data_IF_078089629376
#
_entry.id   IF_078089629376
#
_cell.length_a   1.000
_cell.length_b   1.000
_cell.length_c   1.000
_cell.angle_alpha   90.00
_cell.angle_beta   90.00
_cell.angle_gamma   90.00
#
_symmetry.space_group_name_H-M   'P 1'
#
loop_
_entity.id
_entity.type
_entity.pdbx_description
1 polymer ?
#
# COMPACT_ATOMS: atom_id res chain seq x y z
N UNK A 1 20.19 0.19 -9.38
CA UNK A 1 20.45 0.61 -8.37
C UNK A 1 22.25 0.34 -8.43
N UNK A 2 22.93 1.49 -8.24
CA UNK A 2 24.51 1.96 -9.04
C UNK A 2 24.99 1.99 -7.16
N UNK A 3 26.03 1.00 -6.98
CA UNK A 3 26.71 0.90 -5.46
C UNK A 3 27.72 2.09 -6.32
N UNK A 4 28.59 2.72 -4.90
CA UNK A 4 29.61 3.59 -4.58
C UNK A 4 30.41 3.47 -3.62
N UNK A 5 31.40 3.47 -3.71
CA UNK A 5 32.84 2.87 -3.20
C UNK A 5 32.75 3.91 -1.65
N UNK A 6 31.90 5.23 -1.64
CA UNK A 6 32.57 6.07 -0.21
C UNK A 6 31.52 5.46 0.25
N UNK A 7 31.93 5.85 1.77
CA UNK A 7 30.96 5.87 2.90
C UNK A 7 30.83 6.79 3.16
N UNK A 8 29.35 6.98 3.35
CA UNK A 8 28.59 7.64 4.76
C UNK A 8 28.01 7.59 5.68
N UNK A 9 28.23 8.42 6.57
CA UNK A 9 28.15 8.49 7.70
C UNK A 9 26.71 8.69 8.14
N UNK A 10 25.90 7.50 8.87
CA UNK A 10 24.96 7.65 9.61
C UNK A 10 24.98 7.49 11.05
N UNK A 11 23.68 6.54 11.42
CA UNK A 11 24.52 5.80 12.79
C UNK A 11 25.42 4.98 13.25
N UNK A 12 25.89 4.38 11.51
CA UNK A 12 27.59 4.03 11.33
C UNK A 12 27.73 4.33 10.28
N UNK A 13 29.07 3.97 9.74
CA UNK A 13 29.69 4.50 8.35
C UNK A 13 29.27 3.40 7.13
N UNK A 14 28.12 3.88 6.45
CA UNK A 14 27.61 2.72 5.35
C UNK A 14 28.18 2.85 3.79
N UNK A 15 27.94 2.43 3.30
CA UNK A 15 28.66 2.36 1.51
C UNK A 15 27.17 3.15 0.88
N UNK A 16 27.89 3.77 0.12
CA UNK A 16 27.19 4.96 -0.50
C UNK A 16 26.12 4.23 -1.79
N UNK A 17 25.18 4.56 -2.29
CA UNK A 17 24.39 4.07 -3.28
C UNK A 17 23.78 5.35 -4.17
N UNK A 18 23.33 4.91 -4.94
CA UNK A 18 22.58 5.73 -6.08
C UNK A 18 21.15 5.09 -6.64
N UNK A 19 19.86 5.33 -6.82
CA UNK A 19 18.71 4.72 -7.43
C UNK A 19 18.48 5.89 -8.17
N UNK A 20 18.05 5.50 -9.44
CA UNK A 20 17.61 6.68 -10.03
C UNK A 20 15.71 6.31 -10.06
N UNK A 21 15.48 7.19 -9.36
CA UNK A 21 13.32 7.08 -9.86
C UNK A 21 12.92 7.51 -11.06
N UNK A 22 12.29 6.66 -11.57
CA UNK A 22 11.59 6.80 -12.61
C UNK A 22 10.06 6.94 -12.31
N UNK A 23 9.07 8.13 -12.47
CA UNK A 23 8.17 8.42 -12.04
C UNK A 23 7.09 9.17 -12.68
N UNK A 24 5.90 8.99 -13.22
CA UNK A 24 4.93 9.92 -13.73
C UNK A 24 4.82 11.36 -13.44
N UNK A 25 5.14 12.03 -11.92
CA UNK A 25 5.67 13.15 -11.52
C UNK A 25 6.56 12.99 -10.43
N UNK A 26 6.88 14.10 -10.11
CA UNK A 26 7.92 14.54 -8.79
C UNK A 26 7.38 15.50 -7.94
N UNK A 27 5.95 15.80 -8.57
CA UNK A 27 5.43 17.09 -7.64
C UNK A 27 4.76 16.40 -6.57
N UNK A 28 4.55 17.07 -5.40
CA UNK A 28 4.33 16.74 -3.94
C UNK A 28 3.28 17.84 -3.49
N UNK A 29 2.61 17.98 -2.55
CA UNK A 29 1.77 18.41 -2.00
C UNK A 29 2.79 19.55 -0.95
N UNK A 30 3.93 19.27 -0.92
CA UNK A 30 4.60 19.95 -0.16
C UNK A 30 5.14 20.82 -1.70
N UNK A 31 5.27 20.93 -2.71
CA UNK A 31 5.66 21.58 -3.47
C UNK A 31 4.18 23.28 -3.83
N UNK A 32 3.39 22.56 -3.81
CA UNK A 32 2.05 24.05 -3.65
C UNK A 32 2.46 24.53 -1.99
N UNK A 33 2.60 24.02 -1.06
CA UNK A 33 3.00 24.32 0.31
C UNK A 33 4.02 25.06 0.35
N UNK A 34 5.42 24.89 -0.02
CA UNK A 34 6.62 26.03 -0.20
C UNK A 34 5.75 27.34 -1.36
N UNK A 35 5.42 27.15 -1.79
CA UNK A 35 4.87 28.67 -2.53
C UNK A 35 4.13 29.02 -1.45
N UNK A 36 2.72 28.71 -1.27
CA UNK A 36 1.80 29.48 -0.43
C UNK A 36 2.32 29.12 0.86
N UNK A 37 3.10 29.20 1.32
CA UNK A 37 3.73 29.39 3.18
C UNK A 37 5.14 30.53 2.64
N UNK A 38 5.51 30.39 1.40
CA UNK A 38 6.79 31.88 1.39
C UNK A 38 5.30 32.94 1.08
N UNK A 39 4.63 32.93 0.53
CA UNK A 39 4.00 34.12 -0.14
C UNK A 39 4.01 34.54 -1.62
N UNK A 40 4.15 32.98 -2.11
CA UNK A 40 4.35 33.37 -3.43
C UNK A 40 2.82 32.64 -4.30
N UNK A 41 1.98 33.51 -4.03
CA UNK A 41 0.38 33.31 -4.80
C UNK A 41 0.79 32.74 -5.96
N UNK A 42 1.61 33.51 -6.86
CA UNK A 42 1.40 33.29 -8.12
C UNK A 42 2.27 32.48 -8.54
N UNK A 43 3.13 31.97 -7.63
CA UNK A 43 3.62 30.86 -8.25
C UNK A 43 2.83 29.23 -8.09
N UNK A 44 1.79 29.18 -6.75
CA UNK A 44 0.74 28.21 -6.62
C UNK A 44 0.00 27.92 -7.97
N UNK A 45 -0.55 29.23 -8.60
CA UNK A 45 -1.41 29.16 -10.05
C UNK A 45 -0.59 28.30 -11.00
N UNK A 46 0.39 29.11 -11.05
CA UNK A 46 1.06 28.36 -11.95
C UNK A 46 1.80 26.58 -12.04
N UNK A 47 2.10 26.72 -11.09
CA UNK A 47 2.65 24.79 -10.62
C UNK A 47 1.14 24.15 -10.80
N UNK A 48 -0.05 24.78 -10.42
CA UNK A 48 -1.48 24.20 -10.70
C UNK A 48 -1.69 24.35 -11.89
N UNK A 49 -1.59 25.44 -13.28
CA UNK A 49 -1.68 25.38 -14.08
C UNK A 49 -0.45 24.29 -15.23
N UNK A 50 0.63 24.17 -14.86
CA UNK A 50 1.59 23.11 -15.29
C UNK A 50 1.12 21.46 -14.99
N UNK A 51 0.47 21.91 -13.70
CA UNK A 51 0.29 19.98 -13.40
C UNK A 51 -1.12 19.75 -14.48
N UNK A 52 -2.17 20.59 -14.77
CA UNK A 52 -2.82 20.21 -15.30
C UNK A 52 -2.33 20.15 -17.12
N UNK A 53 -1.80 21.01 -17.39
CA UNK A 53 -1.30 20.50 -18.70
C UNK A 53 -0.54 19.40 -18.54
N UNK A 54 0.80 19.09 -17.86
CA UNK A 54 1.16 17.69 -18.28
C UNK A 54 0.01 16.71 -17.46
N UNK A 55 -0.32 16.31 -16.90
CA UNK A 55 -1.50 15.57 -15.89
C UNK A 55 -2.55 14.76 -16.08
N UNK A 56 -3.36 16.21 -16.63
CA UNK A 56 -4.46 16.49 -16.64
C UNK A 56 -5.02 17.05 -18.38
N UNK A 57 -4.86 17.27 -19.24
CA UNK A 57 -4.96 18.17 -20.53
C UNK A 57 -6.25 17.82 -21.14
N UNK A 58 -6.87 16.83 -20.35
CA UNK A 58 -8.28 16.69 -20.55
C UNK A 58 -9.21 17.58 -19.88
N UNK A 59 -9.07 17.89 -19.08
CA UNK A 59 -9.61 19.38 -18.33
C UNK A 59 -9.11 20.60 -19.00
N UNK A 60 -8.33 20.92 -19.16
CA UNK A 60 -7.65 22.21 -19.50
C UNK A 60 -8.31 23.27 -19.49
N UNK A 61 -9.57 22.84 -20.63
CA UNK A 61 -10.63 23.57 -21.76
C UNK A 61 -11.75 24.03 -20.21
N UNK A 62 -11.51 23.02 -19.23
CA UNK A 62 -13.10 23.15 -18.69
C UNK A 62 -12.80 24.55 -17.54
N UNK A 63 -14.27 25.14 -17.79
CA UNK A 63 -14.10 26.27 -16.77
C UNK A 63 -14.18 26.01 -15.10
N UNK A 64 -13.95 24.97 -14.43
CA UNK A 64 -13.88 24.70 -13.33
C UNK A 64 -12.69 24.20 -13.35
N UNK A 65 -11.43 23.93 -13.98
CA UNK A 65 -10.50 23.23 -14.18
C UNK A 65 -9.46 22.91 -13.01
N UNK A 66 -9.47 24.17 -12.23
CA UNK A 66 -8.15 24.02 -11.01
C UNK A 66 -9.65 23.01 -9.52
N UNK A 67 -10.37 23.07 -9.67
CA UNK A 67 -11.77 22.27 -8.65
C UNK A 67 -11.67 20.98 -9.18
N UNK A 68 -11.55 20.33 -10.47
CA UNK A 68 -11.81 19.28 -11.05
C UNK A 68 -10.30 18.59 -10.77
N UNK A 69 -9.27 19.73 -11.21
CA UNK A 69 -7.70 19.14 -10.37
C UNK A 69 -7.56 17.98 -9.03
N UNK A 70 -8.65 19.13 -8.08
CA UNK A 70 -7.87 18.58 -6.34
C UNK A 70 -9.61 18.02 -6.29
N UNK A 71 -10.46 17.71 -7.17
CA UNK A 71 -11.30 16.32 -6.99
C UNK A 71 -10.69 15.13 -7.42
N UNK A 72 -9.69 15.06 -8.81
CA UNK A 72 -8.67 13.84 -9.35
C UNK A 72 -8.13 13.15 -7.98
N UNK A 73 -7.13 14.47 -7.71
CA UNK A 73 -6.26 14.56 -6.84
C UNK A 73 -6.59 13.62 -5.40
N UNK A 74 -7.78 13.97 -5.25
CA UNK A 74 -8.52 13.36 -3.71
C UNK A 74 -8.57 12.05 -4.38
N UNK A 75 -9.16 11.88 -5.29
CA UNK A 75 -9.95 10.53 -5.53
C UNK A 75 -8.67 9.53 -5.77
N UNK A 76 -7.50 10.24 -6.43
CA UNK A 76 -6.33 9.17 -6.90
C UNK A 76 -5.61 8.83 -5.72
N UNK A 77 -5.43 9.97 -3.93
CA UNK A 77 -4.80 9.74 -3.22
C UNK A 77 -5.79 8.75 -2.08
N UNK A 78 -7.23 8.69 -2.01
CA UNK A 78 -8.34 7.85 -1.48
C UNK A 78 -8.35 6.27 -2.29
N UNK A 79 -7.76 6.48 -3.13
CA UNK A 79 -7.39 4.83 -3.87
C UNK A 79 -6.68 4.14 -3.68
N UNK A 80 -5.42 5.40 -3.41
CA UNK A 80 -3.91 5.24 -3.51
C UNK A 80 -3.62 4.32 -2.03
N UNK A 81 -4.36 4.78 -1.09
CA UNK A 81 -4.16 4.69 0.29
C UNK A 81 -5.46 3.26 0.43
N UNK A 82 -6.47 3.58 0.09
CA UNK A 82 -7.59 2.17 -0.34
C UNK A 82 -6.47 0.90 -0.85
N UNK A 83 -5.99 0.96 -1.52
CA UNK A 83 -4.86 -0.29 -2.04
C UNK A 83 -4.03 -0.92 -1.04
N UNK A 84 -3.36 0.20 -0.56
CA UNK A 84 -2.16 0.13 0.59
C UNK A 84 -2.89 -0.70 1.70
N UNK A 85 -4.08 -0.33 2.29
CA UNK A 85 -4.91 -0.90 3.51
C UNK A 85 -5.23 -2.03 3.19
N UNK A 86 -5.89 -2.33 1.80
CA UNK A 86 -6.04 -4.30 1.27
C UNK A 86 -4.96 -5.12 1.33
N UNK A 87 -3.85 -4.48 1.15
CA UNK A 87 -2.81 -4.94 0.78
C UNK A 87 -1.48 -4.88 1.53
N UNK A 88 -1.89 -4.43 3.28
CA UNK A 88 -1.52 -4.62 4.15
C UNK A 88 -0.25 -3.50 4.21
N UNK A 89 -0.09 -2.52 3.35
CA UNK A 89 0.98 -1.89 2.72
C UNK A 89 1.22 -0.83 4.04
N UNK A 90 2.38 -0.79 5.02
CA UNK A 90 2.42 1.15 5.64
C UNK A 90 4.07 1.50 5.19
N UNK A 91 3.01 2.69 4.50
CA UNK A 91 4.70 3.74 4.14
C UNK A 91 5.34 4.22 5.39
N UNK A 92 5.18 4.36 6.03
CA UNK A 92 5.83 4.81 7.75
C UNK A 92 6.46 5.94 7.69
N UNK A 93 6.02 6.94 6.49
CA UNK A 93 6.39 8.53 6.43
C UNK A 93 5.39 9.31 5.39
N UNK A 94 4.13 9.53 5.61
CA UNK A 94 3.19 10.00 4.89
C UNK A 94 3.25 12.07 5.35
N UNK A 95 4.66 11.99 5.17
CA UNK A 95 4.54 13.72 5.37
C UNK A 95 4.51 14.41 3.72
N UNK A 96 3.52 15.73 4.38
CA UNK A 96 3.06 15.89 2.86
C UNK A 96 3.91 16.25 1.61
N UNK A 97 4.90 16.15 1.94
CA UNK A 97 6.33 16.62 0.68
C UNK A 97 6.24 15.37 0.19
N UNK A 98 6.22 14.05 1.33
CA UNK A 98 5.72 12.65 0.16
C UNK A 98 4.90 11.90 -0.58
N UNK A 99 4.03 12.99 -1.00
CA UNK A 99 2.80 13.25 -1.42
C UNK A 99 2.12 13.49 -2.15
N UNK A 100 2.14 12.50 -3.89
CA UNK A 100 2.17 13.00 -5.47
C UNK A 100 1.01 13.30 -5.83
N UNK A 101 0.82 14.03 -6.42
CA UNK A 101 -0.37 14.82 -6.91
C UNK A 101 -1.00 14.17 -8.10
N UNK A 102 -0.43 12.74 -8.63
CA UNK A 102 -0.74 11.74 -9.44
C UNK A 102 -1.10 10.30 -8.76
N UNK A 103 -1.38 10.41 -7.37
CA UNK A 103 -1.40 9.38 -6.77
C UNK A 103 -0.59 8.21 -6.69
N UNK A 104 0.17 8.36 -7.11
CA UNK A 104 1.55 7.14 -6.83
C UNK A 104 2.48 6.76 -5.68
N UNK A 105 2.71 5.94 -4.65
CA UNK A 105 3.59 6.06 -3.87
C UNK A 105 5.00 6.48 -4.07
N UNK A 106 5.30 7.38 -3.33
CA UNK A 106 6.28 8.12 -3.08
C UNK A 106 7.37 8.09 -1.88
N UNK A 107 8.59 7.89 -2.35
CA UNK A 107 9.66 7.94 -1.28
C UNK A 107 9.87 6.65 -0.44
N UNK A 108 10.03 5.51 -0.79
CA UNK A 108 10.35 4.33 0.45
C UNK A 108 11.37 4.37 0.87
N UNK A 109 11.01 5.13 2.48
CA UNK A 109 11.93 4.99 3.23
C UNK A 109 11.74 3.88 4.30
N UNK A 110 11.38 3.91 5.29
CA UNK A 110 10.82 2.75 6.46
C UNK A 110 9.46 2.16 6.48
N UNK A 111 9.55 1.37 5.22
CA UNK A 111 8.04 1.06 4.86
C UNK A 111 8.27 0.09 4.76
N UNK A 112 7.17 -0.79 4.97
CA UNK A 112 6.44 -2.31 5.32
C UNK A 112 5.72 -2.82 4.93
N UNK A 113 5.18 -4.81 4.89
CA UNK A 113 4.14 -5.35 4.71
C UNK A 113 4.03 -5.98 6.32
N UNK A 114 2.64 -5.67 6.44
CA UNK A 114 2.09 -6.58 7.18
C UNK A 114 2.30 -8.16 7.26
N UNK A 115 3.14 -8.50 8.18
CA UNK A 115 3.16 -9.63 8.18
C UNK A 115 2.11 -10.36 9.18
N UNK A 116 1.74 -10.84 10.14
CA UNK A 116 0.85 -10.50 11.54
C UNK A 116 0.11 -9.59 11.45
N UNK A 117 -1.74 -9.50 11.01
CA UNK A 117 -2.19 -8.73 11.40
C UNK A 117 -2.56 -7.85 12.52
N UNK A 118 -0.99 -6.67 12.65
CA UNK A 118 -1.32 -5.72 13.63
C UNK A 118 -1.84 -4.50 13.30
N UNK A 119 -3.41 -4.19 13.39
CA UNK A 119 -3.93 -2.55 13.15
C UNK A 119 -2.85 -1.49 13.34
N UNK A 120 -2.38 -1.55 14.73
CA UNK A 120 -1.51 0.09 14.90
C UNK A 120 0.31 -0.70 14.33
N UNK A 121 0.08 -1.57 13.37
CA UNK A 121 1.89 -1.47 13.97
C UNK A 121 2.00 -0.35 12.84
N UNK A 122 3.40 0.10 12.86
CA UNK A 122 4.81 0.79 11.93
C UNK A 122 5.93 0.19 12.05
N UNK A 123 6.25 0.20 10.74
CA UNK A 123 7.69 -0.01 10.23
C UNK A 123 8.77 0.71 10.40
N UNK A 124 8.10 2.29 10.94
CA UNK A 124 8.83 3.44 11.26
C UNK A 124 9.42 3.35 12.55
N UNK A 125 11.08 3.30 13.25
CA UNK A 125 11.34 3.23 13.82
C UNK A 125 11.30 4.35 14.98
N UNK A 126 11.33 5.69 14.03
CA UNK A 126 10.85 7.23 14.69
C UNK A 126 9.75 7.52 14.91
N UNK A 127 9.04 6.99 14.52
CA UNK A 127 7.36 6.94 14.45
C UNK A 127 6.88 6.47 15.91
N UNK A 128 7.06 6.63 17.30
CA UNK A 128 7.13 6.17 18.42
C UNK A 128 5.85 6.98 18.70
N UNK A 129 5.08 7.45 18.24
CA UNK A 129 3.47 7.86 18.42
C UNK A 129 2.54 6.98 17.43
N UNK A 130 3.59 6.62 16.43
CA UNK A 130 2.10 5.72 15.56
C UNK A 130 1.44 6.48 14.66
N UNK A 131 1.85 7.89 14.57
CA UNK A 131 1.48 8.48 13.28
C UNK A 131 1.18 8.27 12.22
N UNK A 132 2.26 7.11 11.43
CA UNK A 132 2.15 6.33 10.33
C UNK A 132 1.63 5.29 10.51
N UNK A 133 1.09 4.67 11.24
CA UNK A 133 0.77 3.14 11.77
C UNK A 133 -0.34 2.74 10.57
N UNK A 134 -0.18 1.62 10.35
CA UNK A 134 -0.76 1.14 9.34
C UNK A 134 -2.38 1.32 9.38
N UNK A 135 -3.36 1.60 10.60
CA UNK A 135 -4.62 2.23 10.98
C UNK A 135 -5.24 3.79 10.72
N UNK A 136 -3.77 4.10 10.75
CA UNK A 136 -3.63 5.77 10.85
C UNK A 136 -3.90 6.08 9.25
N UNK A 137 -3.25 5.40 8.51
CA UNK A 137 -2.95 5.65 6.90
C UNK A 137 -4.21 6.81 6.06
N UNK A 138 -5.53 6.12 6.43
CA UNK A 138 -6.75 6.78 6.18
C UNK A 138 -7.14 8.65 6.76
N UNK A 139 -6.92 8.66 7.87
CA UNK A 139 -6.42 9.67 8.58
C UNK A 139 -5.60 10.91 8.09
N UNK A 140 -4.11 9.99 7.57
CA UNK A 140 -3.57 10.92 7.33
C UNK A 140 -3.48 11.58 6.01
N UNK A 141 -3.98 10.24 4.99
CA UNK A 141 -4.67 10.69 4.03
C UNK A 141 -5.34 11.97 3.79
N UNK A 142 -6.22 12.00 4.42
CA UNK A 142 -7.53 13.21 4.77
C UNK A 142 -6.56 14.96 5.13
N UNK A 143 -5.65 14.47 5.79
CA UNK A 143 -5.22 15.17 6.80
C UNK A 143 -4.33 16.21 5.62
N UNK A 144 -3.40 15.36 4.91
CA UNK A 144 -2.73 15.28 3.92
C UNK A 144 -2.99 16.49 2.93
N UNK A 145 -4.77 15.79 2.50
CA UNK A 145 -4.67 16.44 1.51
C UNK A 145 -5.60 17.72 1.81
N UNK A 146 -6.27 18.07 2.90
CA UNK A 146 -6.55 19.11 4.18
C UNK A 146 -4.99 20.46 3.60
N UNK A 147 -4.15 19.70 3.57
CA UNK A 147 -2.96 20.82 3.46
C UNK A 147 -2.13 21.08 2.02
N UNK A 148 -3.04 20.39 1.38
CA UNK A 148 -3.12 20.60 -0.13
C UNK A 148 -4.28 21.56 -0.52
N UNK A 149 -5.62 21.39 0.11
CA UNK A 149 -6.42 22.47 -0.32
C UNK A 149 -6.50 23.85 0.33
N UNK A 150 -5.98 23.81 1.94
CA UNK A 150 -5.47 25.45 1.82
C UNK A 150 -4.24 26.11 1.14
N UNK A 151 -3.43 25.31 0.07
CA UNK A 151 -3.04 26.03 -0.77
C UNK A 151 -3.68 26.48 -1.85
N UNK A 152 -4.79 25.96 -2.43
CA UNK A 152 -5.87 26.06 -3.58
C UNK A 152 -6.81 27.54 -2.91
N UNK A 153 -7.08 27.77 -1.85
CA UNK A 153 -8.19 28.76 -1.37
C UNK A 153 -8.45 29.61 -2.10
N UNK A 154 -7.12 30.53 -2.52
CA UNK A 154 -7.76 31.80 -3.02
C UNK A 154 -7.68 31.30 -5.17
N UNK A 155 -7.37 30.20 -5.37
CA UNK A 155 -7.72 30.05 -6.65
C UNK A 155 -9.45 28.96 -6.37
N UNK A 156 -9.86 28.71 -5.97
CA UNK A 156 -11.04 27.57 -5.26
C UNK A 156 -12.27 27.83 -4.81
N UNK A 157 -11.93 28.90 -3.86
CA UNK A 157 -12.82 29.24 -2.24
C UNK A 157 -12.23 27.99 -1.48
N UNK A 158 -12.99 28.25 -0.16
CA UNK A 158 -12.89 27.49 0.93
C UNK A 158 -14.28 26.65 1.00
N UNK A 159 -14.87 27.48 0.90
CA UNK A 159 -16.72 26.73 0.49
C UNK A 159 -16.57 25.42 -0.58
N UNK A 160 -15.90 25.87 -2.13
CA UNK A 160 -15.97 24.33 -2.62
C UNK A 160 -14.76 23.62 -2.83
N UNK A 161 -13.54 23.59 -1.62
CA UNK A 161 -13.18 22.62 -0.92
C UNK A 161 -13.55 22.02 -0.18
N UNK A 162 -14.25 22.53 0.83
CA UNK A 162 -14.66 21.82 2.06
C UNK A 162 -16.00 20.81 1.55
N UNK A 163 -16.50 21.58 0.31
CA UNK A 163 -17.37 20.81 -0.04
C UNK A 163 -16.89 19.27 -0.84
N UNK A 164 -15.74 19.63 -1.38
CA UNK A 164 -14.81 18.21 -1.66
C UNK A 164 -14.29 17.50 -1.22
N UNK A 165 -13.38 17.86 0.10
CA UNK A 165 -13.10 17.24 0.97
C UNK A 165 -14.06 16.17 1.66
N UNK A 166 -15.57 16.25 1.81
CA UNK A 166 -17.04 15.78 2.39
C UNK A 166 -16.65 14.17 1.50
N UNK A 167 -15.84 14.39 0.27
CA UNK A 167 -16.12 13.31 -0.55
C UNK A 167 -14.91 12.33 -0.12
N UNK A 168 -14.12 12.62 0.41
CA UNK A 168 -12.58 11.88 1.05
C UNK A 168 -13.31 10.06 1.81
N UNK A 169 -14.11 10.29 2.71
CA UNK A 169 -14.27 9.32 3.29
C UNK A 169 -15.01 7.87 2.77
N UNK A 170 -16.04 8.69 1.77
CA UNK A 170 -16.67 7.77 1.19
C UNK A 170 -16.30 7.75 -0.02
N UNK A 171 -15.45 7.98 -0.45
CA UNK A 171 -14.77 7.18 -2.00
C UNK A 171 -13.68 6.81 -1.59
N UNK A 172 -13.17 6.71 -0.31
CA UNK A 172 -11.84 6.13 0.13
C UNK A 172 -12.64 4.61 0.59
N UNK A 173 -13.58 4.42 1.04
CA UNK A 173 -14.52 3.47 1.82
C UNK A 173 -14.95 2.72 0.78
N UNK A 174 -15.59 2.97 -0.20
CA UNK A 174 -15.90 2.32 -1.70
C UNK A 174 -14.91 1.86 -2.36
N UNK A 175 -13.89 2.79 -2.80
CA UNK A 175 -12.42 1.63 -2.63
C UNK A 175 -11.96 0.58 -2.13
N UNK A 176 -11.68 0.93 -1.06
CA UNK A 176 -11.42 -0.28 -0.15
C UNK A 176 -12.41 -1.44 0.22
N UNK A 177 -13.31 -1.20 -0.01
CA UNK A 177 -14.56 -2.26 -0.42
C UNK A 177 -14.67 -3.01 -1.63
N UNK A 178 -14.37 -2.28 -2.32
CA UNK A 178 -14.15 -3.15 -3.79
C UNK A 178 -13.04 -3.75 -3.49
N UNK A 179 -11.77 -3.26 -2.91
CA UNK A 179 -10.52 -4.55 -2.98
C UNK A 179 -10.46 -5.13 -2.15
N UNK A 180 -10.97 -5.29 -1.03
CA UNK A 180 -12.20 -6.23 -0.48
C UNK A 180 -12.63 -7.03 -0.71
N UNK A 181 -13.77 -6.56 -1.24
CA UNK A 181 -14.41 -7.90 -2.43
C UNK A 181 -13.53 -8.69 -3.03
N UNK A 182 -12.58 -7.89 -3.96
CA UNK A 182 -11.75 -8.66 -4.97
C UNK A 182 -10.93 -9.78 -3.90
N UNK A 183 -10.63 -9.58 -2.57
CA UNK A 183 -10.02 -10.31 -2.15
C UNK A 183 -10.26 -11.41 -1.71
N UNK A 184 -11.56 -11.40 -0.84
CA UNK A 184 -12.56 -12.49 -0.78
C UNK A 184 -12.89 -13.37 -2.05
N UNK A 185 -13.31 -12.80 -3.04
CA UNK A 185 -13.72 -13.57 -3.76
C UNK A 185 -15.12 -13.17 -4.16
N UNK A 186 -15.96 -11.86 -3.45
CA UNK A 186 -16.80 -11.47 -3.41
C UNK A 186 -17.50 -10.65 -4.25
N UNK A 187 -18.48 -9.98 -5.33
CA UNK A 187 -18.69 -9.13 -5.92
C UNK A 187 -20.30 -8.60 -4.65
N UNK A 188 -21.20 -9.08 -4.29
CA UNK A 188 -22.06 -8.49 -4.08
C UNK A 188 -21.96 -7.69 -2.40
N UNK A 189 -21.33 -6.38 -2.22
CA UNK A 189 -20.67 -5.74 -1.07
C UNK A 189 -22.39 -5.29 -0.75
N UNK A 190 -22.81 -5.86 -0.02
CA UNK A 190 -23.70 -5.33 1.08
C UNK A 190 -23.81 -5.57 2.52
N UNK A 191 -25.15 -5.39 3.06
CA UNK A 191 -24.72 -5.07 5.13
C UNK A 191 -24.17 -6.66 4.92
N UNK A 192 -24.75 -7.73 5.04
CA UNK A 192 -24.13 -8.60 5.03
C UNK A 192 -22.11 -9.17 4.57
N UNK A 193 -21.59 -8.69 3.54
CA UNK A 193 -20.23 -8.43 3.47
C UNK A 193 -19.70 -7.64 4.32
N UNK A 194 -20.26 -6.56 5.13
CA UNK A 194 -19.78 -5.72 5.68
C UNK A 194 -19.75 -6.34 7.46
N UNK A 195 -20.47 -7.01 7.55
CA UNK A 195 -20.74 -7.85 8.82
C UNK A 195 -19.49 -8.88 8.68
N UNK A 196 -19.54 -9.59 7.32
CA UNK A 196 -18.12 -10.59 7.52
C UNK A 196 -17.03 -10.11 7.11
N UNK A 197 -16.81 -8.86 6.73
CA UNK A 197 -15.17 -8.28 6.70
C UNK A 197 -14.68 -7.89 8.03
N UNK A 198 -15.91 -7.30 8.91
CA UNK A 198 -15.61 -6.98 10.21
C UNK A 198 -15.30 -8.18 11.27
N UNK A 199 -16.08 -9.00 11.23
CA UNK A 199 -15.42 -10.05 11.71
C UNK A 199 -13.93 -10.83 11.61
N UNK A 200 -14.20 -10.92 10.21
CA UNK A 200 -12.50 -11.70 9.97
C UNK A 200 -11.49 -10.58 10.45
N UNK A 201 -11.81 -9.48 10.46
CA UNK A 201 -10.45 -8.61 10.98
C UNK A 201 -10.48 -9.29 12.31
N UNK A 202 -11.40 -9.10 13.71
CA UNK A 202 -11.41 -9.24 14.57
C UNK A 202 -10.89 -10.98 15.48
N UNK A 203 -11.03 -11.63 14.28
CA UNK A 203 -10.43 -13.15 14.16
C UNK A 203 -9.00 -12.95 13.78
N UNK A 204 -8.68 -12.12 12.67
CA UNK A 204 -7.48 -11.54 12.11
C UNK A 204 -6.59 -11.10 13.67
N UNK A 205 -6.74 -10.59 14.16
CA UNK A 205 -6.80 -9.71 15.59
C UNK A 205 -6.31 -10.47 16.68
N UNK A 206 -7.31 -11.25 16.86
CA UNK A 206 -7.24 -12.48 17.65
C UNK A 206 -6.40 -13.61 17.74
N UNK A 207 -5.89 -14.20 16.79
CA UNK A 207 -5.45 -15.56 16.54
C UNK A 207 -3.75 -14.40 15.96
N UNK A 208 -3.75 -13.36 15.70
CA UNK A 208 -2.44 -12.55 15.07
C UNK A 208 -1.92 -13.60 13.81
N UNK A 209 -2.99 -13.80 12.93
CA UNK A 209 -2.71 -14.45 12.10
C UNK A 209 -2.12 -13.80 10.42
N UNK A 210 -1.60 -14.06 9.93
CA UNK A 210 -0.60 -14.25 8.48
C UNK A 210 -1.61 -13.27 8.04
N UNK A 211 -1.12 -11.84 7.41
CA UNK A 211 -2.09 -10.98 6.62
C UNK A 211 -2.64 -11.44 5.34
N UNK A 212 -1.35 -11.63 4.79
CA UNK A 212 -1.13 -12.33 3.22
C UNK A 212 -1.94 -13.84 3.14
N UNK A 213 -1.16 -14.34 3.92
CA UNK A 213 -1.27 -15.97 3.74
C UNK A 213 -2.88 -16.65 4.54
N UNK A 214 -3.54 -15.28 5.09
CA UNK A 214 -5.18 -15.81 5.16
C UNK A 214 -5.91 -15.55 3.71
N UNK A 215 -5.37 -15.01 3.34
CA UNK A 215 -6.50 -14.57 1.93
C UNK A 215 -5.63 -15.73 0.69
N UNK A 216 -4.76 -15.97 0.86
CA UNK A 216 -4.31 -17.12 -0.38
C UNK A 216 -4.61 -18.68 0.27
N UNK A 217 -4.74 -18.74 1.63
CA UNK A 217 -5.38 -19.67 2.26
C UNK A 217 -7.08 -19.96 2.16
N UNK A 218 -7.87 -18.64 2.17
CA UNK A 218 -8.92 -18.62 1.52
C UNK A 218 -9.27 -18.90 0.30
N UNK A 219 -8.62 -18.23 -0.66
CA UNK A 219 -8.94 -19.04 -2.37
C UNK A 219 -8.81 -20.62 -2.54
N UNK A 220 -8.19 -21.29 -1.81
CA UNK A 220 -7.99 -22.30 -1.59
C UNK A 220 -9.06 -23.28 -0.68
N UNK A 221 -9.51 -22.27 -0.22
CA UNK A 221 -11.07 -22.84 0.74
C UNK A 221 -12.28 -23.48 -0.15
N UNK A 222 -12.89 -24.52 0.28
CA UNK A 222 -12.88 -25.77 0.66
C UNK A 222 -12.07 -26.80 0.91
N UNK A 223 -11.34 -27.06 -0.47
CA UNK A 223 -10.70 -27.97 -1.33
C UNK A 223 -9.88 -28.45 -0.61
N UNK A 224 -8.72 -27.01 0.19
CA UNK A 224 -7.60 -27.80 1.19
C UNK A 224 -7.90 -27.34 2.31
N UNK A 225 -8.44 -27.95 3.58
CA UNK A 225 -8.48 -27.74 4.52
C UNK A 225 -7.13 -28.25 5.27
N UNK A 226 -5.83 -26.84 5.37
CA UNK A 226 -4.93 -27.09 6.35
C UNK A 226 -5.68 -27.18 7.86
N UNK A 227 -4.67 -27.35 8.77
CA UNK A 227 -5.92 -27.27 10.58
C UNK A 227 -6.17 -26.30 10.71
N UNK A 228 -7.04 -25.84 10.75
CA UNK A 228 -7.82 -24.67 11.18
C UNK A 228 -7.70 -24.80 12.55
N UNK A 229 -7.81 -23.64 13.67
CA UNK A 229 -8.16 -23.42 14.87
C UNK A 229 -9.94 -23.72 14.10
N UNK A 230 -10.70 -24.21 15.22
CA UNK A 230 -12.17 -24.59 15.57
C UNK A 230 -12.92 -23.52 15.87
N UNK A 231 -11.80 -22.23 16.14
CA UNK A 231 -12.69 -20.75 16.57
C UNK A 231 -13.00 -20.17 14.77
N UNK A 232 -12.81 -20.61 13.80
CA UNK A 232 -12.78 -19.67 12.31
C UNK A 232 -13.98 -20.52 12.01
N UNK A 233 -13.84 -21.84 12.07
CA UNK A 233 -15.02 -22.39 11.38
C UNK A 233 -16.73 -21.68 11.48
N UNK A 234 -17.04 -21.14 12.45
CA UNK A 234 -18.38 -20.12 12.16
C UNK A 234 -18.17 -19.31 11.21
N UNK A 235 -17.25 -18.58 11.43
CA UNK A 235 -17.08 -17.32 9.88
C UNK A 235 -16.51 -18.15 8.61
N UNK A 236 -15.96 -19.39 8.54
CA UNK A 236 -15.73 -20.00 6.98
C UNK A 236 -17.35 -20.23 6.78
N UNK A 237 -17.83 -20.55 7.39
CA UNK A 237 -19.41 -21.28 7.30
C UNK A 237 -20.29 -20.16 6.69
N UNK A 238 -20.30 -19.27 7.15
CA UNK A 238 -21.17 -17.94 6.96
C UNK A 238 -20.54 -17.37 5.61
N UNK A 239 -19.04 -17.33 5.41
CA UNK A 239 -18.32 -16.59 4.17
C UNK A 239 -18.89 -18.23 2.84
N UNK A 240 -19.07 -19.25 3.17
CA UNK A 240 -19.18 -19.80 2.13
C UNK A 240 -20.97 -19.86 1.71
N UNK A 241 -21.56 -19.01 2.39
CA UNK A 241 -22.46 -18.77 2.52
C UNK A 241 -23.11 -17.68 1.31
N UNK A 242 -22.24 -16.49 1.72
CA UNK A 242 -21.96 -15.59 1.02
C UNK A 242 -21.42 -15.73 -0.12
N UNK A 243 -20.28 -16.46 -0.69
CA UNK A 243 -20.29 -17.75 -1.55
C UNK A 243 -20.75 -18.23 -2.57
N UNK A 244 -21.91 -18.82 -1.79
CA UNK A 244 -22.64 -19.54 -3.01
C UNK A 244 -24.10 -18.30 -3.47
N UNK A 245 -24.17 -17.22 -2.86
CA UNK A 245 -24.85 -16.36 -3.24
C UNK A 245 -24.06 -16.03 -4.85
N UNK A 246 -22.60 -15.83 -5.19
CA UNK A 246 -22.50 -15.10 -6.41
C UNK A 246 -22.84 -16.12 -7.34
N UNK A 247 -22.92 -17.26 -7.24
CA UNK A 247 -22.95 -18.35 -8.44
C UNK A 247 -21.99 -18.48 -8.94
N UNK A 248 -21.05 -18.50 -8.78
CA UNK A 248 -19.35 -18.95 -9.42
C UNK A 248 -19.00 -20.26 -8.87
N UNK A 249 -18.37 -20.55 -9.66
CA UNK A 249 -17.35 -21.91 -9.61
C UNK A 249 -16.72 -21.44 -8.45
N UNK A 250 -16.18 -22.64 -8.06
CA UNK A 250 -14.43 -22.75 -6.68
C UNK A 250 -13.67 -22.20 -7.58
N UNK A 251 -13.66 -22.89 -8.93
CA UNK A 251 -12.30 -22.77 -9.29
C UNK A 251 -12.00 -21.54 -9.65
N UNK A 252 -13.20 -20.63 -10.86
CA UNK A 252 -13.31 -19.36 -11.04
C UNK A 252 -13.23 -18.17 -9.92
N UNK A 253 -13.72 -18.43 -8.75
CA UNK A 253 -13.53 -17.70 -7.69
C UNK A 253 -11.93 -17.56 -7.31
N UNK A 254 -11.53 -18.85 -7.23
CA UNK A 254 -10.43 -19.30 -6.72
C UNK A 254 -9.08 -18.49 -7.50
N UNK A 255 -9.37 -18.50 -8.90
CA UNK A 255 -8.62 -17.76 -9.82
C UNK A 255 -8.41 -16.37 -9.41
N UNK A 256 -9.87 -15.42 -9.90
CA UNK A 256 -10.05 -13.96 -9.35
C UNK A 256 -9.04 -13.58 -7.65
N UNK A 257 -9.11 -14.85 -6.91
CA UNK A 257 -8.59 -14.50 -5.65
C UNK A 257 -7.43 -14.65 -6.00
N UNK A 258 -6.78 -15.14 -6.55
CA UNK A 258 -5.36 -15.58 -6.57
C UNK A 258 -4.62 -14.64 -7.81
N UNK A 259 -5.30 -13.65 -8.73
CA UNK A 259 -5.02 -12.38 -9.03
C UNK A 259 -4.94 -11.34 -7.91
N UNK A 260 -5.46 -11.53 -7.31
CA UNK A 260 -5.89 -10.20 -6.47
C UNK A 260 -5.42 -10.46 -5.28
N UNK A 261 -5.35 -11.43 -4.63
CA UNK A 261 -3.95 -11.82 -3.33
C UNK A 261 -2.30 -12.44 -3.91
N UNK A 262 -1.47 -11.85 -3.24
CA UNK A 262 -0.38 -11.94 -3.46
C UNK A 262 0.15 -13.36 -2.88
N UNK A 263 0.82 -14.25 -3.39
CA UNK A 263 1.84 -15.45 -2.96
C UNK A 263 2.67 -14.62 -2.06
N UNK A 264 3.40 -13.98 -2.88
CA UNK A 264 4.62 -13.30 -2.22
C UNK A 264 4.66 -11.76 -2.11
N UNK A 265 5.25 -11.53 -0.88
CA UNK A 265 5.05 -10.36 -0.09
C UNK A 265 6.66 -9.80 0.19
N UNK A 266 7.03 -8.55 -0.15
CA UNK A 266 8.37 -8.55 0.52
C UNK A 266 8.24 -7.90 1.78
N UNK A 267 8.63 -9.23 2.52
CA UNK A 267 8.24 -9.48 3.96
C UNK A 267 9.67 -8.61 4.55
N UNK A 268 10.27 -7.99 5.79
CA UNK A 268 10.64 -7.32 6.14
C UNK A 268 12.16 -7.89 6.62
N UNK A 269 11.86 -9.53 7.06
CA UNK A 269 13.37 -10.16 7.68
C UNK A 269 13.60 -10.61 6.17
N UNK A 270 12.92 -11.17 5.06
CA UNK A 270 13.63 -11.04 3.15
C UNK A 270 13.95 -9.65 3.19
N UNK A 271 13.72 -8.55 3.16
CA UNK A 271 14.49 -7.05 2.37
C UNK A 271 15.87 -7.43 3.64
N UNK A 272 16.10 -7.67 4.79
CA UNK A 272 17.12 -7.38 5.64
C UNK A 272 18.10 -8.54 5.47
N UNK A 273 17.79 -10.10 5.14
CA UNK A 273 18.47 -11.02 4.49
C UNK A 273 19.16 -10.85 3.17
N UNK A 274 18.57 -10.14 2.57
CA UNK A 274 19.20 -9.89 1.39
C UNK A 274 20.15 -8.86 1.15
N UNK A 275 19.76 -7.77 2.40
CA UNK A 275 21.06 -6.75 2.62
C UNK A 275 21.82 -7.23 3.02
N UNK A 276 21.93 -8.35 4.33
CA UNK A 276 22.74 -8.22 5.13
C UNK A 276 23.99 -9.15 3.59
N UNK A 277 23.03 -10.09 3.29
CA UNK A 277 24.41 -10.67 2.32
C UNK A 277 25.13 -10.00 1.21
N UNK A 278 24.25 -8.75 0.61
CA UNK A 278 25.20 -8.15 -0.20
C UNK A 278 26.30 -6.97 0.57
N UNK A 279 26.00 -6.69 1.49
CA UNK A 279 26.48 -5.39 2.18
C UNK A 279 27.90 -6.56 3.16
N UNK A 280 27.64 -7.72 3.64
CA UNK A 280 28.78 -8.02 3.95
C UNK A 280 29.46 -9.15 3.25
N UNK A 281 28.76 -10.51 2.43
CA UNK A 281 29.28 -10.78 1.34
C UNK A 281 29.37 -10.64 0.12
N UNK A 282 28.69 -9.48 -0.18
CA UNK A 282 29.00 -8.79 -1.65
C UNK A 282 28.22 -9.97 -2.64
N UNK A 283 27.35 -10.94 -1.80
CA UNK A 283 26.05 -11.69 -2.67
C UNK A 283 24.93 -10.61 -3.08
N UNK A 284 24.73 -10.78 -3.97
CA UNK A 284 23.49 -10.17 -4.86
C UNK A 284 22.11 -11.10 -5.09
N UNK A 285 22.65 -12.21 -5.08
CA UNK A 285 21.79 -13.21 -5.32
C UNK A 285 20.08 -13.32 -4.44
N UNK A 286 19.91 -12.85 -3.19
CA UNK A 286 18.91 -12.93 -2.86
C UNK A 286 17.89 -11.14 -3.21
N UNK A 287 18.78 -10.22 -3.61
CA UNK A 287 18.30 -8.84 -4.43
C UNK A 287 17.51 -9.53 -5.89
N UNK A 288 18.76 -10.50 -6.65
CA UNK A 288 17.90 -10.49 -7.63
C UNK A 288 16.65 -11.70 -7.55
N UNK A 289 16.76 -12.81 -6.75
CA UNK A 289 15.46 -14.00 -6.43
C UNK A 289 14.66 -12.94 -5.72
N UNK A 290 14.55 -11.90 -5.11
CA UNK A 290 13.52 -10.97 -4.67
C UNK A 290 12.53 -10.17 -5.78
N UNK A 291 13.80 -9.80 -6.64
CA UNK A 291 13.52 -9.11 -7.83
C UNK A 291 12.59 -9.91 -8.87
N UNK A 292 13.01 -11.20 -9.10
CA UNK A 292 12.40 -12.17 -9.88
C UNK A 292 11.02 -12.19 -9.45
N UNK A 293 10.85 -12.59 -7.89
CA UNK A 293 9.37 -12.74 -7.60
C UNK A 293 8.64 -11.80 -7.54
N UNK A 294 8.72 -10.46 -7.26
CA UNK A 294 8.05 -9.16 -7.72
C UNK A 294 7.96 -8.72 -9.30
N UNK A 295 8.36 -9.54 -10.33
CA UNK A 295 7.69 -9.55 -11.44
C UNK A 295 5.99 -9.98 -11.82
N UNK A 296 6.05 -11.22 -10.61
CA UNK A 296 4.53 -11.68 -10.74
C UNK A 296 4.03 -12.40 -9.66
N UNK A 297 4.01 -11.35 -8.45
CA UNK A 297 3.85 -12.24 -6.80
C UNK A 297 2.86 -12.64 -7.12
N UNK A 298 1.94 -13.31 -7.94
CA UNK A 298 0.65 -13.89 -7.79
C UNK A 298 0.94 -15.32 -8.33
N UNK A 299 1.99 -15.57 -9.00
CA UNK A 299 1.66 -16.86 -9.46
C UNK A 299 2.89 -17.83 -9.38
N UNK A 300 2.94 -18.64 -9.28
CA UNK A 300 4.09 -19.52 -9.29
C UNK A 300 4.81 -19.48 -10.96
N UNK A 301 6.19 -19.54 -11.26
CA UNK A 301 6.70 -19.45 -12.11
C UNK A 301 8.05 -20.70 -12.22
N UNK A 302 7.77 -21.81 -12.17
CA UNK A 302 8.71 -22.80 -11.79
C UNK A 302 9.98 -22.91 -12.60
N UNK A 303 9.58 -22.59 -14.09
CA UNK A 303 10.83 -22.44 -15.02
C UNK A 303 11.86 -21.26 -14.27
N UNK A 304 11.10 -20.14 -14.07
CA UNK A 304 11.76 -19.08 -13.31
C UNK A 304 12.72 -19.53 -12.27
N UNK A 305 11.70 -20.04 -11.10
CA UNK A 305 12.39 -20.48 -10.05
C UNK A 305 13.53 -21.58 -10.39
N UNK A 306 13.34 -22.29 -10.59
CA UNK A 306 14.26 -23.10 -10.79
C UNK A 306 15.64 -22.77 -11.44
N UNK A 307 15.43 -21.63 -12.28
CA UNK A 307 17.02 -21.24 -12.97
C UNK A 307 17.60 -19.91 -11.95
N UNK A 308 16.79 -19.47 -10.93
CA UNK A 308 16.98 -19.00 -9.95
C UNK A 308 17.09 -19.08 -8.29
N UNK A 309 17.30 -20.72 -8.47
CA UNK A 309 17.53 -21.06 -7.32
C UNK A 309 16.05 -20.54 -6.46
N UNK A 310 14.83 -20.28 -6.52
CA UNK A 310 13.70 -20.14 -5.55
C UNK A 310 13.01 -21.08 -5.20
N UNK A 311 13.12 -21.31 -4.06
CA UNK A 311 12.20 -21.85 -2.86
C UNK A 311 10.54 -21.38 -2.97
N UNK A 312 9.69 -21.29 -3.94
CA UNK A 312 8.15 -20.80 -3.26
C UNK A 312 7.75 -20.94 -1.82
N UNK A 313 7.89 -22.11 -1.52
CA UNK A 313 7.26 -22.40 -0.16
C UNK A 313 8.21 -21.47 0.95
N UNK A 314 9.28 -21.74 0.78
CA UNK A 314 10.24 -20.75 1.49
C UNK A 314 10.01 -19.24 1.31
N UNK A 315 9.81 -18.64 0.04
CA UNK A 315 9.44 -16.91 -0.11
C UNK A 315 7.67 -16.72 0.47
N UNK A 316 7.41 -17.62 0.40
CA UNK A 316 5.58 -18.17 0.92
C UNK A 316 5.06 -18.11 2.37
N UNK A 317 6.14 -18.35 3.40
CA UNK A 317 5.91 -18.59 4.37
C UNK A 317 5.85 -17.80 5.30
N UNK A 318 4.96 -18.21 6.61
CA UNK A 318 5.06 -16.76 7.29
C UNK A 318 6.58 -16.35 7.95
N UNK A 319 6.25 -15.25 8.75
CA UNK A 319 7.85 -14.64 8.97
C UNK A 319 7.93 -15.12 10.55
N UNK A 320 9.20 -15.98 10.40
CA UNK A 320 9.88 -17.13 11.31
C UNK A 320 9.60 -15.78 12.78
N UNK A 321 9.24 -16.33 14.09
CA UNK A 321 9.08 -16.01 15.36
C UNK A 321 9.98 -14.80 15.77
N UNK A 322 11.22 -15.46 15.48
CA UNK A 322 12.29 -14.71 16.00
C UNK A 322 12.98 -13.06 15.02
N UNK A 323 11.82 -12.99 14.02
CA UNK A 323 11.94 -12.10 12.84
C UNK A 323 10.61 -11.14 13.31
N UNK A 324 9.46 -11.30 13.89
CA UNK A 324 8.30 -10.75 13.94
C UNK A 324 8.68 -9.07 14.70
N UNK A 325 7.97 -8.26 14.55
CA UNK A 325 7.92 -7.01 15.08
C UNK A 325 9.65 -6.44 14.70
N UNK A 326 10.31 -6.92 13.53
CA UNK A 326 11.27 -6.24 13.42
C UNK A 326 10.92 -4.84 12.11
N UNK A 327 11.44 -3.72 12.97
CA UNK A 327 11.19 -2.48 11.93
C UNK A 327 12.30 -2.67 10.96
N UNK A 328 12.34 -2.23 10.18
CA UNK A 328 13.40 -1.59 9.29
C UNK A 328 14.17 -0.80 9.85
N UNK A 329 15.94 -0.85 9.37
CA UNK A 329 16.13 0.15 10.04
C UNK A 329 16.82 1.38 8.96
N UNK A 330 16.28 1.40 7.68
CA UNK A 330 16.43 2.73 7.09
C UNK A 330 15.85 4.10 6.93
N UNK A 331 16.63 4.60 8.43
CA UNK A 331 16.04 6.23 8.73
C UNK A 331 16.19 7.08 6.89
N UNK A 332 15.29 7.23 6.44
CA UNK A 332 15.08 8.44 5.35
C UNK A 332 16.11 9.12 5.62
#
# INVERSE_FOLDING_TARGET
>A
VIGIRELIYRQRPELAAILIRVADSHIRFGSFEFFHYTGQSRNVERLLEFSIQSYYPDIAEESDRYRVFFQRTLKRTAKLIAKWQASGFIHGVMNTDNMCITGTTFDYGPYGFLDRFVPNHTPNQSDTNGRYAYNQQPEIGFWNLNKLAETLIPLISAENLEEEMKQYQPFFNQCYREEMGKKLGLTILDSEFTELVQQMFQLLVEHQLDYTNFFRFLANYPTQTASFNDDLRPWLNRYLELVQREGVSHEERKEQMDDSNPKFILRTHLLQTALDKALKDSDFSEITRLRVLMEDPYKDRPAVFEKHNIDPEFYARETPEKYLCRQTSCSA
#
